data_IF_960394207362
#
_entry.id   IF_960394207362
#
_cell.length_a   1.000
_cell.length_b   1.000
_cell.length_c   1.000
_cell.angle_alpha   90.00
_cell.angle_beta   90.00
_cell.angle_gamma   90.00
#
_symmetry.space_group_name_H-M   'P 1'
#
loop_
_entity.id
_entity.type
_entity.pdbx_description
1 polymer ?
#
# COMPACT_ATOMS: atom_id res chain seq x y z
N UNK A 1 -22.07 7.80 26.71
CA UNK A 1 -22.08 6.23 26.23
C UNK A 1 -21.62 6.69 24.63
N UNK A 2 -22.41 7.58 23.75
CA UNK A 2 -21.31 7.97 22.22
C UNK A 2 -19.97 8.35 22.66
N UNK A 3 -19.65 9.08 23.82
CA UNK A 3 -18.22 9.34 23.57
C UNK A 3 -17.02 8.24 23.62
N UNK A 4 -17.85 7.62 24.41
CA UNK A 4 -16.66 6.26 24.78
C UNK A 4 -16.77 5.43 23.74
N UNK A 5 -17.65 4.99 22.85
CA UNK A 5 -18.35 4.38 21.68
C UNK A 5 -17.12 4.71 20.57
N UNK A 6 -17.52 6.31 20.49
CA UNK A 6 -16.69 6.66 19.48
C UNK A 6 -14.90 6.89 19.78
N UNK A 7 -14.44 6.68 21.10
CA UNK A 7 -12.96 6.14 21.63
C UNK A 7 -12.89 4.73 21.23
N UNK A 8 -13.49 4.04 21.37
CA UNK A 8 -13.72 2.08 20.92
C UNK A 8 -13.16 2.54 19.08
N UNK A 9 -14.47 3.34 18.64
CA UNK A 9 -14.40 3.48 17.10
C UNK A 9 -12.93 3.63 16.77
N UNK A 10 -11.89 4.65 17.45
CA UNK A 10 -10.97 5.17 17.05
C UNK A 10 -9.76 3.93 17.31
N UNK A 11 -9.68 3.29 17.92
CA UNK A 11 -9.37 2.36 18.24
C UNK A 11 -9.21 0.50 17.44
N UNK A 12 -10.31 0.50 17.48
CA UNK A 12 -10.74 -0.06 15.88
C UNK A 12 -10.54 0.06 14.67
N UNK A 13 -10.67 1.56 13.92
CA UNK A 13 -9.89 1.60 13.05
C UNK A 13 -7.98 2.02 13.46
N UNK A 14 -7.45 1.99 14.40
CA UNK A 14 -5.87 1.70 14.26
C UNK A 14 -5.90 0.14 14.00
N UNK A 15 -6.46 -1.01 14.66
CA UNK A 15 -6.23 -2.38 14.61
C UNK A 15 -6.28 -2.56 13.38
N UNK A 16 -7.82 -1.69 12.21
CA UNK A 16 -7.62 -2.36 11.07
C UNK A 16 -6.67 -2.10 10.08
N UNK A 17 -6.02 -0.31 10.53
CA UNK A 17 -4.55 0.08 10.24
C UNK A 17 -3.52 -0.93 9.97
N UNK A 18 -3.70 -1.80 11.11
CA UNK A 18 -2.33 -2.91 11.48
C UNK A 18 -2.39 -4.40 10.28
N UNK A 19 -4.05 -4.39 9.84
CA UNK A 19 -4.35 -5.45 9.48
C UNK A 19 -4.74 -6.29 10.53
N UNK A 20 -5.62 -6.20 11.30
CA UNK A 20 -6.50 -6.79 12.36
C UNK A 20 -7.50 -6.65 12.07
N UNK A 21 -8.58 -7.58 12.36
CA UNK A 21 -10.08 -7.31 12.08
C UNK A 21 -10.39 -5.93 13.46
N UNK A 22 -11.10 -5.08 12.48
CA UNK A 22 -11.08 -3.67 13.51
C UNK A 22 -12.33 -4.19 14.57
N UNK A 23 -11.74 -3.78 15.10
CA UNK A 23 -12.41 -4.20 16.80
C UNK A 23 -11.74 -2.96 18.02
N UNK A 24 -12.19 -2.64 18.85
CA UNK A 24 -12.03 -2.04 19.75
C UNK A 24 -12.64 -1.68 20.69
N UNK A 25 -11.99 -1.63 22.07
CA UNK A 25 -12.58 -1.25 23.30
C UNK A 25 -12.09 -0.67 24.54
N UNK A 26 -13.30 -0.04 25.56
CA UNK A 26 -12.85 0.65 26.58
C UNK A 26 -13.35 0.50 27.71
N UNK A 27 -13.10 0.19 28.83
CA UNK A 27 -13.07 0.13 30.42
C UNK A 27 -13.54 0.93 31.14
N UNK A 28 -14.39 1.51 31.60
CA UNK A 28 -15.11 3.00 31.90
C UNK A 28 -15.68 3.11 33.10
N UNK A 29 -14.80 3.51 34.11
CA UNK A 29 -15.49 3.71 36.03
C UNK A 29 -16.73 4.66 35.89
N UNK A 30 -17.83 3.71 36.19
CA UNK A 30 -19.32 4.09 36.00
C UNK A 30 -19.44 5.35 36.88
N UNK A 31 -18.91 5.53 37.88
CA UNK A 31 -19.16 6.71 38.67
C UNK A 31 -18.38 7.86 38.63
N UNK A 32 -17.05 7.92 38.01
CA UNK A 32 -16.02 8.70 37.45
C UNK A 32 -15.85 9.55 36.29
N UNK A 33 -16.69 8.22 35.56
CA UNK A 33 -16.35 8.68 33.73
C UNK A 33 -15.37 8.54 33.16
N UNK A 34 -14.30 8.06 34.04
CA UNK A 34 -13.12 7.62 33.80
C UNK A 34 -12.61 6.37 32.89
N UNK A 35 -12.00 6.74 31.33
CA UNK A 35 -11.18 5.11 30.75
C UNK A 35 -10.63 4.85 31.68
N UNK A 36 -10.57 3.57 32.29
CA UNK A 36 -9.79 2.68 32.88
C UNK A 36 -8.66 1.77 32.38
N UNK A 37 -9.39 1.46 30.61
CA UNK A 37 -8.63 0.48 30.23
C UNK A 37 -9.09 0.95 28.57
N UNK A 38 -8.01 0.36 27.80
CA UNK A 38 -8.36 0.25 26.15
C UNK A 38 -7.44 -0.91 25.72
N UNK A 39 -8.44 -1.53 24.98
CA UNK A 39 -8.42 -2.65 23.99
C UNK A 39 -8.66 -2.46 22.31
N UNK A 40 -8.07 -3.15 21.65
CA UNK A 40 -8.13 -3.58 20.29
C UNK A 40 -7.46 -4.66 20.08
N UNK A 41 -7.85 -5.32 18.69
CA UNK A 41 -7.61 -6.77 18.30
C UNK A 41 -5.92 -6.91 18.21
N UNK A 42 -5.39 -7.82 18.75
CA UNK A 42 -3.68 -8.09 17.95
C UNK A 42 -3.56 -9.40 17.89
N UNK A 43 -4.54 -10.21 16.90
CA UNK A 43 -4.38 -11.82 17.31
C UNK A 43 -3.17 -11.73 16.51
N UNK A 44 -3.45 -11.04 14.89
CA UNK A 44 -2.19 -11.25 13.77
C UNK A 44 -1.06 -10.78 14.47
N UNK A 45 -0.92 -9.62 15.09
CA UNK A 45 0.18 -9.32 15.70
C UNK A 45 0.70 -9.40 16.62
N UNK A 46 0.25 -10.05 17.50
CA UNK A 46 0.51 -10.78 18.84
C UNK A 46 1.22 -11.96 18.63
N UNK A 47 0.53 -12.66 17.58
CA UNK A 47 0.21 -14.10 17.20
C UNK A 47 -0.85 -14.77 18.65
N UNK A 48 -1.07 -14.37 18.52
CA UNK A 48 -2.15 -14.74 20.46
C UNK A 48 -3.38 -14.86 19.90
N UNK A 49 -4.19 -16.35 19.90
CA UNK A 49 -5.67 -15.95 19.51
C UNK A 49 -6.47 -15.44 21.13
N UNK A 50 -5.80 -15.18 22.11
CA UNK A 50 -6.62 -14.57 23.06
C UNK A 50 -6.69 -12.79 23.17
N UNK A 51 -5.89 -12.17 22.14
CA UNK A 51 -5.88 -11.22 21.62
C UNK A 51 -6.96 -9.79 21.13
N UNK A 52 -8.12 -9.77 22.00
CA UNK A 52 -9.34 -9.49 21.61
C UNK A 52 -9.40 -8.13 22.80
N UNK A 53 -10.04 -7.29 21.22
CA UNK A 53 -10.02 -6.13 22.11
C UNK A 53 -10.78 -6.09 23.63
N UNK A 54 -11.67 -6.89 24.07
CA UNK A 54 -12.47 -7.17 25.25
C UNK A 54 -11.61 -7.43 26.42
N UNK A 55 -10.59 -8.97 26.02
CA UNK A 55 -10.16 -9.25 26.80
C UNK A 55 -8.61 -8.16 27.36
N UNK A 56 -8.31 -7.44 26.19
CA UNK A 56 -6.88 -6.83 26.36
C UNK A 56 -7.34 -5.46 27.51
N UNK A 57 -8.52 -5.21 27.29
CA UNK A 57 -9.22 -3.78 27.80
C UNK A 57 -9.66 -4.58 29.72
N UNK A 58 -9.92 -5.28 29.51
CA UNK A 58 -10.56 -6.06 31.02
C UNK A 58 -9.34 -6.15 31.62
N UNK A 59 -8.24 -7.41 31.00
CA UNK A 59 -6.90 -7.46 31.74
C UNK A 59 -6.10 -5.99 32.29
N UNK A 60 -6.08 -5.47 31.53
CA UNK A 60 -5.55 -3.69 31.79
C UNK A 60 -6.75 -3.21 32.92
N UNK A 61 -7.66 -3.31 32.87
CA UNK A 61 -8.61 -2.74 33.90
C UNK A 61 -8.76 -3.29 35.41
N UNK A 62 -8.37 -4.49 35.19
CA UNK A 62 -8.30 -5.42 36.14
C UNK A 62 -6.73 -5.15 36.77
N UNK A 63 -5.71 -4.92 36.28
CA UNK A 63 -4.50 -4.66 36.58
C UNK A 63 -4.31 -3.07 37.09
N UNK A 64 -4.99 -1.79 36.28
CA UNK A 64 -5.12 -0.53 36.72
C UNK A 64 -5.97 -0.47 38.51
N UNK A 65 -6.68 -1.33 38.18
CA UNK A 65 -8.24 -1.32 39.54
C UNK A 65 -7.45 -1.95 40.93
N UNK A 66 -5.98 -2.73 40.38
CA UNK A 66 -5.77 -3.70 41.80
C UNK A 66 -6.35 -4.79 41.94
N UNK A 67 -7.51 -5.01 40.92
CA UNK A 67 -8.15 -6.47 41.33
C UNK A 67 -9.25 -6.95 40.35
N UNK A 68 -9.44 -7.96 40.20
CA UNK A 68 -9.94 -9.18 38.98
C UNK A 68 -11.29 -8.40 38.86
N UNK A 69 -11.79 -7.89 39.81
CA UNK A 69 -13.55 -7.65 39.91
C UNK A 69 -13.50 -6.10 39.48
N UNK A 70 -14.33 -6.22 38.21
CA UNK A 70 -14.53 -4.58 37.73
C UNK A 70 -16.02 -4.48 37.77
N UNK A 71 -16.21 -4.59 38.85
CA UNK A 71 -17.72 -3.79 39.92
C UNK A 71 -17.78 -2.19 39.31
N UNK A 72 -18.60 -1.76 38.85
CA UNK A 72 -18.88 -0.55 38.73
C UNK A 72 -18.33 -0.12 37.55
N UNK A 73 -18.01 -1.31 36.60
CA UNK A 73 -16.89 -0.47 35.29
C UNK A 73 -17.95 -0.60 34.04
N UNK A 74 -18.34 -0.04 33.20
CA UNK A 74 -19.32 -0.22 32.07
C UNK A 74 -17.78 -0.69 31.07
N UNK A 75 -18.37 -1.69 29.84
CA UNK A 75 -17.30 -2.28 28.90
C UNK A 75 -18.07 -1.70 27.38
N UNK A 76 -17.33 -0.85 26.81
CA UNK A 76 -18.31 -0.47 25.48
C UNK A 76 -17.13 -1.10 24.25
N UNK A 77 -17.59 -1.65 23.51
CA UNK A 77 -17.02 -2.43 22.62
C UNK A 77 -17.86 -2.64 21.29
N UNK A 78 -17.07 -2.03 20.14
CA UNK A 78 -17.33 -1.70 18.77
C UNK A 78 -18.22 -2.97 17.57
N UNK A 79 -17.72 -4.00 18.42
CA UNK A 79 -18.42 -5.79 17.81
C UNK A 79 -19.10 -6.04 18.95
N UNK A 80 -20.12 -6.97 18.99
CA UNK A 80 -21.06 -8.00 20.01
C UNK A 80 -19.74 -8.66 20.42
N UNK A 81 -19.66 -8.65 21.38
CA UNK A 81 -18.61 -10.11 22.17
C UNK A 81 -19.09 -11.59 22.25
N UNK A 82 -17.79 -12.04 21.53
CA UNK A 82 -17.84 -13.88 21.42
C UNK A 82 -17.57 -14.11 22.73
N UNK A 83 -17.91 -15.53 22.65
CA UNK A 83 -17.83 -16.80 23.79
C UNK A 83 -16.86 -16.35 24.54
N UNK A 84 -15.71 -16.38 24.13
CA UNK A 84 -14.78 -16.15 25.36
C UNK A 84 -14.76 -14.80 25.85
N UNK A 85 -15.47 -13.69 25.49
CA UNK A 85 -15.54 -12.14 25.45
C UNK A 85 -16.21 -12.42 26.74
N UNK A 86 -17.68 -12.89 26.39
CA UNK A 86 -18.46 -12.93 27.40
C UNK A 86 -18.05 -13.91 28.78
N UNK A 87 -17.41 -14.90 28.24
CA UNK A 87 -17.06 -15.54 29.50
C UNK A 87 -16.08 -14.39 30.48
N UNK A 88 -15.15 -13.88 29.78
CA UNK A 88 -14.59 -13.25 30.82
C UNK A 88 -15.12 -11.96 31.16
N UNK A 89 -16.17 -11.05 30.66
CA UNK A 89 -16.61 -10.31 31.13
C UNK A 89 -17.88 -10.94 32.52
N UNK A 90 -18.22 -12.02 32.43
CA UNK A 90 -18.85 -12.58 33.56
C UNK A 90 -18.22 -13.02 34.40
N UNK A 91 -16.90 -13.82 34.50
CA UNK A 91 -16.14 -13.78 35.64
C UNK A 91 -15.29 -12.43 36.15
N UNK A 92 -15.16 -11.64 35.41
CA UNK A 92 -14.50 -10.20 35.64
C UNK A 92 -15.31 -9.39 36.47
N UNK A 93 -17.14 -9.17 36.31
CA UNK A 93 -17.62 -8.85 37.16
C UNK A 93 -18.09 -7.43 36.21
N UNK A 94 -18.10 -7.01 34.82
CA UNK A 94 -18.49 -6.02 34.57
C UNK A 94 -20.04 -5.63 34.70
N UNK A 95 -20.48 -4.76 34.86
CA UNK A 95 -21.33 -4.12 35.54
C UNK A 95 -22.54 -4.11 33.96
N UNK A 96 -22.23 -3.23 32.85
CA UNK A 96 -22.79 -2.82 31.90
C UNK A 96 -21.87 -2.88 30.56
N UNK A 97 -22.56 -4.00 29.63
CA UNK A 97 -22.03 -3.99 28.21
C UNK A 97 -22.56 -3.00 27.35
N UNK A 98 -21.76 -2.26 26.58
CA UNK A 98 -22.66 -1.91 25.74
C UNK A 98 -21.52 -1.88 24.43
N UNK A 99 -22.39 -2.34 23.28
CA UNK A 99 -21.67 -2.59 22.14
C UNK A 99 -22.65 -2.29 20.89
N UNK A 100 -21.87 -2.01 19.61
CA UNK A 100 -22.38 -1.22 18.57
C UNK A 100 -22.73 -2.20 17.89
N UNK A 101 -21.86 -2.45 16.79
CA UNK A 101 -22.72 -3.52 15.62
C UNK A 101 -22.84 -5.38 16.41
N UNK A 102 -23.91 -5.94 15.73
CA UNK A 102 -24.14 -7.30 15.82
C UNK A 102 -23.25 -8.25 14.90
N UNK A 103 -22.88 -9.50 15.42
CA UNK A 103 -21.92 -10.54 15.24
C UNK A 103 -22.89 -11.35 14.91
N UNK A 104 -23.18 -12.12 13.69
CA UNK A 104 -23.74 -12.45 12.79
C UNK A 104 -23.06 -14.02 13.00
N UNK A 105 -22.02 -14.28 13.28
CA UNK A 105 -20.63 -15.25 12.75
C UNK A 105 -20.48 -15.46 14.13
N UNK A 106 -19.98 -14.50 15.35
CA UNK A 106 -19.74 -15.12 16.48
C UNK A 106 -19.67 -14.68 17.64
N UNK A 107 -21.19 -13.72 16.90
CA UNK A 107 -21.71 -13.28 18.64
C UNK A 107 -22.78 -13.65 19.28
N UNK A 108 -22.50 -13.26 20.74
CA UNK A 108 -22.76 -14.07 22.03
C UNK A 108 -23.63 -13.76 23.21
N UNK A 109 -23.85 -12.54 22.97
CA UNK A 109 -24.75 -11.78 23.37
C UNK A 109 -26.16 -11.89 23.41
N UNK A 110 -26.62 -11.39 21.80
CA UNK A 110 -27.64 -11.80 21.31
C UNK A 110 -27.56 -12.55 20.05
N UNK A 111 -26.41 -12.39 19.00
CA UNK A 111 -26.45 -13.14 17.74
C UNK A 111 -27.30 -14.70 17.63
N UNK A 112 -26.18 -15.29 17.99
CA UNK A 112 -25.95 -16.75 17.92
C UNK A 112 -25.65 -17.15 19.27
N UNK A 113 -25.43 -16.84 20.77
CA UNK A 113 -26.04 -17.57 21.61
C UNK A 113 -26.48 -16.10 22.63
N UNK A 114 -27.16 -16.77 23.49
CA UNK A 114 -27.38 -15.46 24.35
C UNK A 114 -26.96 -15.95 25.97
N UNK A 115 -25.01 -15.50 25.29
CA UNK A 115 -24.78 -16.03 26.84
C UNK A 115 -24.94 -15.65 28.22
N UNK A 116 -25.38 -14.67 28.14
CA UNK A 116 -25.84 -13.73 29.97
C UNK A 116 -27.06 -13.89 30.30
N UNK A 117 -28.12 -15.04 29.51
CA UNK A 117 -29.05 -15.34 30.09
C UNK A 117 -29.23 -17.03 30.68
N UNK A 118 -28.50 -17.08 30.25
CA UNK A 118 -27.43 -18.91 31.30
C UNK A 118 -27.43 -18.43 33.02
N UNK A 119 -27.71 -19.51 33.73
CA UNK A 119 -27.75 -19.14 35.28
C UNK A 119 -25.79 -19.07 35.90
N UNK A 120 -25.45 -18.18 35.22
CA UNK A 120 -23.88 -18.02 35.78
C UNK A 120 -24.45 -16.70 36.80
N UNK A 121 -23.23 -16.57 37.88
CA UNK A 121 -23.25 -16.05 39.19
C UNK A 121 -23.17 -14.53 38.34
N UNK A 122 -22.86 -13.98 37.07
CA UNK A 122 -23.14 -12.75 36.72
C UNK A 122 -23.83 -12.37 35.98
N UNK A 123 -25.05 -11.20 35.92
CA UNK A 123 -25.18 -10.76 34.34
C UNK A 123 -25.36 -9.10 34.19
N UNK A 124 -24.23 -8.83 33.59
CA UNK A 124 -24.50 -7.64 33.10
C UNK A 124 -25.44 -7.10 32.43
N UNK A 125 -25.78 -5.91 32.79
CA UNK A 125 -26.77 -5.18 31.97
C UNK A 125 -26.27 -4.95 30.12
N UNK A 126 -27.06 -5.02 29.53
CA UNK A 126 -26.83 -4.88 28.00
C UNK A 126 -27.52 -3.59 27.27
N UNK A 127 -26.64 -3.30 26.64
CA UNK A 127 -27.14 -1.68 25.49
C UNK A 127 -26.63 -2.06 24.22
N UNK A 128 -27.49 -2.26 23.38
CA UNK A 128 -27.25 -2.20 22.02
C UNK A 128 -26.91 -1.37 20.96
N UNK A 129 -26.41 -1.80 19.74
CA UNK A 129 -26.48 -0.65 18.95
C UNK A 129 -26.08 0.25 18.98
N UNK A 130 -25.39 1.20 19.74
CA UNK A 130 -24.55 2.49 19.90
C UNK A 130 -23.63 2.26 19.09
N UNK A 131 -23.82 3.53 18.01
CA UNK A 131 -23.30 3.92 16.95
C UNK A 131 -22.67 2.66 15.39
N UNK A 132 -23.95 1.52 15.61
CA UNK A 132 -23.89 0.56 14.94
C UNK A 132 -23.78 0.35 13.60
N UNK A 133 -24.10 1.78 12.73
CA UNK A 133 -23.41 1.78 11.35
C UNK A 133 -22.13 1.81 11.07
N UNK A 134 -22.01 2.94 12.15
CA UNK A 134 -20.49 3.19 12.30
C UNK A 134 -19.16 2.03 12.15
N UNK A 135 -20.08 1.42 13.03
CA UNK A 135 -18.88 0.02 13.97
C UNK A 135 -19.27 -0.96 13.11
N UNK A 136 -20.14 -1.37 11.88
CA UNK A 136 -20.71 -2.34 11.31
C UNK A 136 -20.01 -1.81 9.85
N UNK A 137 -19.77 -0.57 9.81
CA UNK A 137 -19.23 0.08 8.05
C UNK A 137 -17.84 -0.30 8.40
N UNK A 138 -17.11 -0.05 9.58
CA UNK A 138 -15.58 -0.50 9.52
C UNK A 138 -15.07 -2.08 9.24
N UNK A 139 -15.94 -2.76 9.90
CA UNK A 139 -15.81 -4.49 9.32
C UNK A 139 -16.44 -4.84 7.84
N UNK A 140 -16.98 -3.93 7.25
CA UNK A 140 -17.92 -4.45 6.05
C UNK A 140 -16.59 -4.11 5.41
N UNK A 141 -15.97 -2.07 5.52
CA UNK A 141 -14.58 -2.05 4.60
C UNK A 141 -13.42 -2.51 4.39
N UNK A 142 -13.41 -3.42 6.24
CA UNK A 142 -11.95 -3.56 6.02
C UNK A 142 -12.38 -5.61 4.76
N UNK A 143 -13.13 -5.62 5.15
CA UNK A 143 -13.50 -7.28 4.42
C UNK A 143 -13.89 -7.20 3.06
N UNK A 144 -14.68 -5.95 2.53
CA UNK A 144 -14.63 -5.73 1.23
C UNK A 144 -13.02 -5.34 1.03
N UNK A 145 -12.10 -4.68 1.07
CA UNK A 145 -10.41 -4.58 1.07
C UNK A 145 -10.23 -5.59 0.80
N UNK A 146 -10.13 -6.54 1.93
CA UNK A 146 -9.37 -7.86 1.82
C UNK A 146 -9.52 -8.77 0.86
N UNK A 147 -10.73 -8.71 0.66
CA UNK A 147 -11.77 -9.84 -0.62
C UNK A 147 -10.31 -8.76 -2.19
N UNK A 148 -10.79 -7.34 -2.30
CA UNK A 148 -10.37 -6.92 -3.48
C UNK A 148 -9.29 -6.85 -3.51
N UNK A 149 -8.25 -7.10 -2.00
CA UNK A 149 -6.91 -7.55 -2.36
C UNK A 149 -5.94 -9.27 -2.95
N UNK A 150 -7.13 -9.85 -2.08
CA UNK A 150 -7.23 -11.51 -2.54
C UNK A 150 -7.40 -11.71 -3.92
N UNK A 151 -8.47 -10.76 -4.62
CA UNK A 151 -8.60 -10.76 -6.12
C UNK A 151 -7.66 -10.41 -7.05
N UNK A 152 -7.17 -8.85 -7.05
CA UNK A 152 -6.24 -8.65 -7.64
C UNK A 152 -4.77 -8.52 -7.49
N UNK A 153 -4.29 -9.08 -6.31
CA UNK A 153 -3.34 -10.01 -6.06
C UNK A 153 -3.07 -11.01 -6.36
N UNK A 154 -3.92 -12.04 -6.15
CA UNK A 154 -3.87 -13.01 -5.73
C UNK A 154 -4.85 -14.12 -6.20
N UNK A 155 -5.87 -13.97 -7.00
CA UNK A 155 -6.83 -14.82 -8.01
C UNK A 155 -6.65 -14.62 -10.00
N UNK A 156 -6.19 -13.56 -10.49
CA UNK A 156 -5.73 -13.65 -11.71
C UNK A 156 -4.84 -13.27 -12.46
N UNK A 157 -4.22 -13.76 -13.65
CA UNK A 157 -3.16 -12.87 -13.74
C UNK A 157 -2.73 -11.17 -14.08
N UNK A 158 -1.70 -10.64 -13.74
CA UNK A 158 -2.08 -9.15 -14.34
C UNK A 158 -2.49 -8.94 -15.74
N UNK A 159 -3.46 -8.58 -15.97
CA UNK A 159 -3.48 -8.34 -17.08
C UNK A 159 -3.17 -6.98 -17.80
N UNK A 160 -2.62 -6.69 -18.66
CA UNK A 160 -1.97 -5.72 -19.40
C UNK A 160 -2.99 -5.16 -20.30
N UNK A 161 -3.19 -6.13 -20.72
CA UNK A 161 -4.24 -5.91 -22.50
C UNK A 161 -3.53 -5.46 -23.51
N UNK A 162 -2.09 -5.83 -23.44
CA UNK A 162 -1.32 -6.13 -24.85
C UNK A 162 -0.13 -6.78 -24.23
N UNK A 163 0.78 -7.03 -25.52
CA UNK A 163 1.84 -7.90 -25.33
C UNK A 163 2.66 -8.54 -24.18
N UNK A 164 2.17 -7.72 -23.47
CA UNK A 164 3.25 -7.64 -22.08
C UNK A 164 2.52 -9.54 -21.79
N UNK A 165 1.18 -9.58 -21.92
CA UNK A 165 0.75 -10.78 -21.10
C UNK A 165 1.56 -12.06 -21.63
N UNK A 166 1.51 -11.93 -22.79
CA UNK A 166 1.59 -13.48 -23.43
C UNK A 166 3.52 -13.67 -23.29
N UNK A 167 4.12 -11.91 -22.98
CA UNK A 167 5.95 -12.35 -22.81
C UNK A 167 6.47 -12.46 -21.41
N UNK A 168 5.39 -11.72 -20.06
CA UNK A 168 5.34 -12.46 -18.82
C UNK A 168 4.68 -13.25 -17.85
N UNK A 169 3.67 -14.18 -18.99
CA UNK A 169 3.11 -15.49 -18.48
C UNK A 169 3.54 -16.33 -17.35
N UNK A 170 4.72 -16.63 -18.21
CA UNK A 170 6.18 -17.59 -17.29
C UNK A 170 6.39 -16.76 -15.96
N UNK A 171 6.85 -15.88 -16.02
CA UNK A 171 6.98 -14.43 -15.18
C UNK A 171 6.67 -15.05 -14.34
N UNK A 172 5.46 -14.70 -13.93
CA UNK A 172 4.22 -15.00 -13.14
C UNK A 172 3.88 -16.14 -12.25
N UNK A 173 4.51 -17.13 -13.31
CA UNK A 173 4.97 -18.68 -12.70
C UNK A 173 5.79 -19.07 -11.88
N UNK A 174 7.05 -18.07 -12.08
CA UNK A 174 8.07 -18.38 -11.08
C UNK A 174 8.22 -18.53 -9.83
N UNK A 175 8.64 -19.09 -8.85
CA UNK A 175 8.43 -19.28 -7.21
C UNK A 175 8.52 -17.74 -6.92
N UNK A 176 10.05 -17.37 -7.22
CA UNK A 176 10.25 -15.75 -6.19
C UNK A 176 9.28 -14.87 -6.80
N UNK A 177 7.71 -15.17 -7.74
CA UNK A 177 7.07 -14.00 -7.80
C UNK A 177 6.37 -14.24 -6.87
N UNK A 178 5.74 -16.16 -7.34
CA UNK A 178 4.56 -16.23 -6.04
C UNK A 178 5.46 -15.99 -5.07
N UNK A 179 6.49 -15.98 -4.25
CA UNK A 179 6.37 -15.36 -2.58
C UNK A 179 6.53 -13.92 -2.92
N UNK A 180 6.72 -13.53 -4.13
CA UNK A 180 6.84 -11.55 -4.01
C UNK A 180 5.40 -11.44 -3.95
N UNK A 181 4.46 -12.20 -4.38
CA UNK A 181 2.82 -12.25 -4.29
C UNK A 181 2.29 -12.33 -2.87
N UNK A 182 2.62 -13.52 -2.35
CA UNK A 182 2.36 -13.90 -1.05
C UNK A 182 3.00 -12.04 -0.13
N UNK A 183 4.15 -11.65 -0.35
CA UNK A 183 4.96 -10.80 0.55
C UNK A 183 3.85 -9.50 0.19
N UNK A 184 3.31 -9.65 -1.02
CA UNK A 184 2.50 -8.58 -1.55
C UNK A 184 1.16 -8.13 -0.71
N UNK A 185 0.19 -9.67 -1.10
CA UNK A 185 -0.77 -9.50 -0.43
C UNK A 185 -0.95 -9.39 1.66
N UNK A 186 0.05 -10.00 1.74
CA UNK A 186 0.20 -9.16 2.97
C UNK A 186 0.66 -8.08 3.47
N UNK A 187 1.70 -7.35 2.90
CA UNK A 187 1.68 -5.78 3.15
C UNK A 187 0.94 -5.21 2.77
N UNK A 188 -0.33 -4.93 1.37
CA UNK A 188 -1.40 -4.33 1.25
C UNK A 188 -2.47 -4.67 2.71
N UNK A 189 -2.41 -5.74 2.97
CA UNK A 189 -3.34 -5.92 4.10
C UNK A 189 -2.75 -5.88 5.33
N UNK A 190 -2.07 -5.27 5.97
CA UNK A 190 -1.38 -4.71 6.99
C UNK A 190 -0.75 -3.21 7.09
N UNK A 191 -0.42 -2.73 6.12
CA UNK A 191 -0.05 -1.59 6.26
C UNK A 191 -0.20 -0.90 4.43
N UNK A 192 0.27 0.72 4.85
CA UNK A 192 -0.11 1.35 3.61
C UNK A 192 1.22 1.36 2.85
N UNK A 193 0.81 0.87 1.27
CA UNK A 193 1.81 0.56 0.17
C UNK A 193 1.31 1.19 -0.92
N UNK A 194 2.42 1.81 -1.61
CA UNK A 194 2.36 2.80 -2.69
C UNK A 194 2.75 2.06 -3.82
N UNK A 195 2.79 2.20 -5.26
CA UNK A 195 1.61 2.82 -5.03
C UNK A 195 0.56 2.16 -4.98
N UNK A 196 -0.93 2.28 -5.51
CA UNK A 196 -2.43 1.63 -4.97
C UNK A 196 -2.12 0.10 -5.83
N UNK A 197 -2.88 -0.97 -5.51
CA UNK A 197 -2.84 -2.13 -6.05
C UNK A 197 -3.03 -2.41 -7.56
N UNK A 198 -3.83 -1.36 -7.84
CA UNK A 198 -4.48 -0.92 -9.53
C UNK A 198 -3.25 -0.09 -10.64
N UNK A 199 -2.55 0.39 -9.59
CA UNK A 199 -0.77 1.28 -10.33
C UNK A 199 0.27 0.59 -10.54
N UNK A 200 -0.04 -0.59 -9.89
CA UNK A 200 1.19 -0.88 -10.04
C UNK A 200 2.13 -1.17 -10.97
N UNK A 201 1.05 -1.73 -12.18
CA UNK A 201 1.97 -2.09 -13.25
C UNK A 201 1.24 -0.83 -14.46
N UNK A 202 1.34 0.52 -14.26
CA UNK A 202 0.92 1.15 -14.64
C UNK A 202 1.77 1.78 -16.39
N UNK A 203 2.76 1.75 -15.76
CA UNK A 203 4.28 2.09 -16.63
C UNK A 203 3.78 0.66 -18.52
N UNK A 204 3.46 -0.50 -17.55
CA UNK A 204 3.48 -1.55 -18.58
C UNK A 204 1.71 -1.54 -19.48
N UNK A 205 1.22 -0.76 -18.86
CA UNK A 205 -0.30 -0.76 -19.29
C UNK A 205 -0.39 0.43 -20.21
N UNK A 206 0.34 1.52 -19.70
CA UNK A 206 0.43 2.78 -21.13
C UNK A 206 1.31 2.74 -21.83
N UNK A 207 2.72 1.53 -21.79
CA UNK A 207 3.92 1.45 -23.26
C UNK A 207 3.25 0.14 -23.29
N UNK A 208 2.93 -0.17 -24.25
CA UNK A 208 2.52 -1.46 -24.61
C UNK A 208 3.72 -1.84 -25.01
N UNK A 209 4.40 -3.13 -25.27
CA UNK A 209 5.82 -3.78 -25.55
C UNK A 209 6.61 -3.67 -27.04
N UNK A 210 5.57 -3.13 -27.82
CA UNK A 210 5.32 -2.93 -29.15
C UNK A 210 5.78 -1.65 -29.21
N UNK A 211 4.91 -0.57 -28.48
CA UNK A 211 5.36 0.86 -28.36
C UNK A 211 6.70 1.70 -27.98
N UNK A 212 7.48 0.62 -26.74
CA UNK A 212 8.32 1.05 -26.33
C UNK A 212 9.37 1.65 -27.35
N UNK A 213 9.97 3.02 -27.03
CA UNK A 213 10.83 3.47 -27.67
C UNK A 213 11.98 3.99 -26.45
N UNK A 214 11.96 4.20 -25.67
CA UNK A 214 12.33 5.01 -24.36
C UNK A 214 12.23 3.99 -23.53
N UNK A 215 13.07 3.46 -22.50
CA UNK A 215 13.14 3.36 -20.99
C UNK A 215 13.84 4.09 -19.89
N UNK A 216 13.32 4.39 -19.14
CA UNK A 216 13.60 5.56 -17.94
C UNK A 216 13.75 4.22 -16.60
N UNK A 217 14.86 4.46 -16.20
CA UNK A 217 14.86 3.45 -14.69
C UNK A 217 14.99 4.06 -13.78
N UNK A 218 13.68 4.19 -12.81
CA UNK A 218 13.79 5.13 -11.28
C UNK A 218 14.39 3.84 -10.49
N UNK A 219 14.35 3.90 -9.07
CA UNK A 219 14.77 2.91 -7.67
C UNK A 219 13.43 2.40 -7.57
N UNK A 220 12.65 3.01 -6.77
CA UNK A 220 11.44 2.86 -6.09
C UNK A 220 10.73 4.10 -6.57
N UNK A 221 8.74 3.42 -5.79
CA UNK A 221 8.19 4.74 -6.25
C UNK A 221 8.29 5.28 -4.74
N UNK A 222 7.68 6.92 -5.20
CA UNK A 222 7.14 7.50 -3.76
C UNK A 222 7.07 7.28 -2.75
N UNK A 223 7.64 6.91 -1.74
CA UNK A 223 6.26 6.67 -0.76
C UNK A 223 6.16 8.24 0.40
N UNK A 224 5.28 9.06 -0.30
CA UNK A 224 4.32 10.45 0.41
C UNK A 224 3.09 9.56 -0.19
N UNK A 225 1.62 10.08 0.48
CA UNK A 225 0.54 9.90 0.31
C UNK A 225 0.52 10.50 -1.05
N UNK A 226 -0.19 10.06 -2.03
CA UNK A 226 -0.67 10.89 -3.08
C UNK A 226 0.27 10.90 -4.32
N UNK A 227 1.60 10.24 -4.19
CA UNK A 227 2.50 10.39 -5.26
C UNK A 227 2.72 9.56 -5.99
N UNK A 228 3.24 8.20 -5.54
CA UNK A 228 3.33 7.27 -6.77
C UNK A 228 1.81 6.53 -7.28
N UNK A 229 1.99 6.68 -8.51
CA UNK A 229 0.54 6.14 -9.56
C UNK A 229 1.46 5.13 -10.27
N UNK A 230 3.00 4.39 -10.26
CA UNK A 230 2.94 3.28 -10.99
C UNK A 230 3.94 4.00 -12.10
N UNK A 231 4.56 4.65 -12.53
CA UNK A 231 5.49 5.73 -13.14
C UNK A 231 6.41 6.14 -12.47
N UNK A 232 7.87 5.81 -12.45
CA UNK A 232 8.84 6.21 -12.45
C UNK A 232 9.05 7.53 -12.59
N UNK A 233 9.12 8.26 -11.41
CA UNK A 233 9.48 9.92 -11.26
C UNK A 233 8.03 10.53 -11.56
N UNK A 234 7.53 9.96 -12.06
CA UNK A 234 5.51 10.98 -12.05
C UNK A 234 5.29 10.74 -10.69
N UNK A 235 4.33 11.92 -10.53
CA UNK A 235 3.73 12.49 -9.50
C UNK A 235 1.80 12.71 -10.43
N UNK A 236 1.14 12.76 -9.51
CA UNK A 236 -0.28 12.58 -9.76
C UNK A 236 -0.48 14.11 -9.76
N UNK A 237 -1.62 14.76 -10.89
CA UNK A 237 -2.03 15.85 -10.85
C UNK A 237 -2.56 16.36 -9.82
N UNK A 238 -1.97 18.04 -9.01
CA UNK A 238 -2.28 18.18 -8.07
C UNK A 238 -1.57 17.96 -7.01
N UNK A 239 -0.03 17.33 -6.81
CA UNK A 239 0.87 17.08 -6.28
C UNK A 239 2.16 17.71 -6.73
N UNK A 240 2.64 18.70 -5.78
CA UNK A 240 4.26 19.26 -6.33
C UNK A 240 4.89 18.39 -7.01
N UNK A 241 5.74 18.94 -8.31
CA UNK A 241 6.91 17.99 -8.87
C UNK A 241 7.81 17.86 -7.79
N UNK A 242 8.27 16.60 -7.02
CA UNK A 242 9.52 16.34 -6.61
C UNK A 242 10.93 17.37 -7.14
N UNK A 243 11.82 17.05 -5.84
CA UNK A 243 13.01 17.87 -6.60
C UNK A 243 13.56 17.09 -7.84
N UNK A 244 13.66 15.81 -7.83
CA UNK A 244 14.61 14.89 -9.01
C UNK A 244 13.61 15.15 -10.17
N UNK A 245 12.52 15.37 -10.28
CA UNK A 245 11.52 15.81 -11.55
C UNK A 245 11.93 17.17 -11.48
N UNK A 246 11.53 18.33 -10.79
CA UNK A 246 11.68 19.74 -11.05
C UNK A 246 13.55 19.63 -11.97
N UNK A 247 14.26 19.06 -11.54
CA UNK A 247 15.91 19.03 -12.03
C UNK A 247 15.31 18.04 -13.79
N UNK A 248 15.04 17.08 -13.96
CA UNK A 248 14.49 16.52 -14.93
C UNK A 248 13.48 17.37 -15.61
N UNK A 249 13.15 18.57 -15.78
CA UNK A 249 12.20 19.83 -16.34
C UNK A 249 13.44 20.60 -16.69
N UNK A 250 14.20 20.98 -15.55
CA UNK A 250 15.41 21.66 -16.09
C UNK A 250 16.26 21.61 -17.36
N UNK A 251 16.86 19.99 -16.93
CA UNK A 251 17.47 19.55 -18.11
C UNK A 251 16.78 19.52 -19.35
N UNK A 252 15.52 18.93 -19.84
CA UNK A 252 14.64 19.04 -20.97
C UNK A 252 14.29 20.58 -21.54
N UNK A 253 14.06 21.41 -20.65
CA UNK A 253 14.91 23.12 -21.34
C UNK A 253 15.75 23.52 -21.87
N UNK A 254 16.92 23.69 -20.90
CA UNK A 254 18.24 23.54 -21.37
C UNK A 254 18.82 22.89 -22.54
N UNK A 255 18.64 21.14 -23.06
CA UNK A 255 18.57 20.35 -24.42
C UNK A 255 18.25 21.20 -24.91
N UNK A 256 16.00 21.01 -24.71
CA UNK A 256 15.29 21.33 -25.76
C UNK A 256 14.73 22.62 -26.31
N UNK A 257 15.20 23.57 -25.31
CA UNK A 257 13.82 24.81 -24.89
C UNK A 257 12.45 24.80 -24.68
N UNK A 258 12.03 23.39 -24.58
CA UNK A 258 10.90 22.68 -23.51
C UNK A 258 10.85 23.30 -22.12
N UNK A 259 10.20 24.11 -22.17
CA UNK A 259 9.46 24.72 -20.74
C UNK A 259 8.90 23.87 -19.84
N UNK A 260 8.64 22.93 -19.20
CA UNK A 260 7.50 21.95 -17.86
C UNK A 260 7.66 22.68 -16.63
N UNK A 261 8.29 23.86 -16.46
CA UNK A 261 8.71 24.25 -15.03
C UNK A 261 7.18 25.13 -14.32
N UNK A 262 6.96 24.58 -13.32
CA UNK A 262 5.45 25.51 -12.96
C UNK A 262 4.54 24.40 -13.43
N UNK A 263 4.75 23.78 -14.26
CA UNK A 263 3.31 22.74 -14.78
C UNK A 263 3.48 21.07 -13.22
N UNK A 264 2.16 20.56 -13.99
CA UNK A 264 2.11 19.47 -13.14
C UNK A 264 2.84 18.40 -13.03
N UNK A 265 3.37 17.05 -12.23
CA UNK A 265 4.30 16.29 -12.16
C UNK A 265 4.15 14.96 -12.85
N UNK A 266 2.69 14.72 -13.67
CA UNK A 266 2.14 13.63 -14.39
C UNK A 266 2.61 13.49 -15.70
N UNK A 267 3.24 12.29 -15.97
CA UNK A 267 4.01 12.02 -17.16
C UNK A 267 3.65 11.00 -17.64
N UNK A 268 1.91 10.60 -18.02
CA UNK A 268 1.53 9.83 -18.83
C UNK A 268 1.34 9.89 -20.07
N UNK A 269 1.27 11.15 -20.54
CA UNK A 269 1.69 11.42 -21.69
C UNK A 269 3.13 11.15 -22.73
N UNK A 270 4.14 10.80 -21.65
CA UNK A 270 5.33 10.65 -21.99
C UNK A 270 5.19 8.77 -22.35
N UNK A 271 4.38 7.97 -21.39
CA UNK A 271 4.29 6.54 -21.34
C UNK A 271 3.65 6.40 -22.43
N UNK A 272 2.23 6.89 -23.01
CA UNK A 272 1.70 6.67 -24.23
C UNK A 272 2.40 7.51 -24.96
N UNK A 273 3.35 7.92 -25.16
CA UNK A 273 4.41 8.24 -26.01
C UNK A 273 5.53 7.27 -26.74
N UNK A 274 5.63 6.19 -25.82
CA UNK A 274 6.53 5.09 -26.35
C UNK A 274 7.52 5.22 -25.04
N UNK A 275 7.57 5.35 -23.75
CA UNK A 275 8.57 5.99 -22.95
C UNK A 275 8.22 4.99 -21.44
N UNK A 276 8.78 4.12 -21.52
CA UNK A 276 8.91 2.92 -20.25
C UNK A 276 8.90 3.33 -19.20
N UNK A 277 8.08 4.55 -18.08
CA UNK A 277 9.12 4.74 -16.94
C UNK A 277 8.36 3.72 -15.75
N UNK A 278 9.74 3.10 -15.62
CA UNK A 278 9.97 1.58 -15.15
C UNK A 278 10.57 1.94 -13.70
N UNK A 279 10.36 1.53 -12.41
CA UNK A 279 11.18 1.59 -11.53
C UNK A 279 11.57 0.09 -11.18
N UNK A 280 12.77 0.13 -10.87
CA UNK A 280 13.41 -1.29 -10.47
C UNK A 280 12.80 -2.23 -9.16
N UNK A 281 12.29 -1.48 -8.32
CA UNK A 281 11.34 -1.78 -7.39
C UNK A 281 9.79 -1.46 -7.26
N UNK A 282 8.69 -2.13 -7.91
CA UNK A 282 7.71 -1.88 -8.11
C UNK A 282 6.55 -0.79 -6.90
N UNK A 283 7.23 -1.76 -5.58
CA UNK A 283 6.08 -0.95 -4.57
C UNK A 283 7.07 -0.62 -3.17
N UNK A 284 6.19 0.18 -2.36
CA UNK A 284 6.72 1.27 -1.27
C UNK A 284 6.43 0.85 -0.37
N UNK A 285 6.43 1.01 1.29
CA UNK A 285 5.58 1.05 2.08
C UNK A 285 5.58 2.60 2.72
N UNK A 286 4.52 3.43 3.04
CA UNK A 286 4.44 4.52 2.96
C UNK A 286 5.55 5.23 4.62
N UNK A 287 6.31 6.07 3.87
CA UNK A 287 7.15 7.02 4.93
C UNK A 287 8.51 5.88 5.06
N UNK A 288 8.36 4.62 3.97
CA UNK A 288 9.52 3.96 4.57
C UNK A 288 10.24 3.78 3.44
N UNK A 289 11.42 4.53 2.25
CA UNK A 289 11.99 4.22 0.92
C UNK A 289 12.91 2.69 0.89
N UNK A 290 12.55 2.32 0.20
CA UNK A 290 13.39 0.83 -0.26
C UNK A 290 12.84 -0.24 0.84
N UNK A 291 11.57 0.01 1.08
CA UNK A 291 11.25 -1.27 2.26
C UNK A 291 11.00 -2.62 1.83
N UNK A 292 10.26 -2.42 0.02
CA UNK A 292 10.29 -3.93 -0.36
C UNK A 292 11.57 -3.97 -1.51
N UNK A 293 12.65 -3.19 -1.32
CA UNK A 293 13.76 -4.15 -1.31
C UNK A 293 14.34 -5.05 -1.52
N UNK A 294 14.87 -6.12 -2.21
CA UNK A 294 15.53 -7.33 -2.37
C UNK A 294 13.89 -8.14 -2.07
N UNK A 295 12.99 -8.21 -2.46
CA UNK A 295 11.87 -9.29 -2.31
C UNK A 295 11.04 -9.42 -3.47
N UNK A 296 12.14 -9.27 -4.58
CA UNK A 296 11.57 -9.94 -5.88
C UNK A 296 11.77 -9.31 -6.89
N UNK A 297 11.46 -7.82 -7.15
CA UNK A 297 10.75 -7.16 -7.80
C UNK A 297 11.38 -6.82 -8.92
N UNK A 298 13.21 -6.41 -8.33
CA UNK A 298 14.58 -6.74 -9.23
C UNK A 298 14.64 -7.38 -9.90
N UNK A 299 14.37 -9.15 -9.73
CA UNK A 299 14.06 -10.08 -10.95
C UNK A 299 13.03 -9.57 -11.71
N UNK A 300 11.92 -8.84 -11.33
CA UNK A 300 10.54 -9.11 -12.38
C UNK A 300 11.31 -8.43 -13.25
N UNK A 301 11.90 -7.31 -12.62
CA UNK A 301 12.30 -5.71 -13.77
C UNK A 301 12.92 -6.06 -14.52
N UNK A 302 14.04 -7.02 -14.29
CA UNK A 302 15.62 -7.60 -14.76
C UNK A 302 15.10 -8.87 -16.22
N UNK A 303 13.58 -9.10 -15.93
CA UNK A 303 13.40 -10.23 -16.75
C UNK A 303 12.71 -9.07 -17.93
N UNK A 304 11.79 -7.66 -17.49
CA UNK A 304 11.23 -6.69 -18.85
C UNK A 304 12.24 -6.02 -19.51
N UNK A 305 13.70 -6.04 -18.54
CA UNK A 305 14.58 -5.06 -19.66
C UNK A 305 15.72 -6.29 -20.39
N UNK A 306 15.23 -7.58 -19.97
CA UNK A 306 16.28 -8.37 -20.65
C UNK A 306 14.94 -8.96 -22.14
N UNK A 307 13.69 -8.97 -22.16
CA UNK A 307 12.51 -9.18 -23.04
C UNK A 307 13.07 -7.98 -24.24
N UNK A 308 13.26 -6.55 -24.08
CA UNK A 308 13.53 -5.45 -24.34
C UNK A 308 14.50 -5.56 -25.16
N UNK A 309 16.01 -6.12 -24.68
CA UNK A 309 16.72 -6.44 -25.11
C UNK A 309 17.27 -7.66 -26.06
N UNK A 310 16.14 -7.89 -25.90
CA UNK A 310 16.45 -9.38 -26.86
C UNK A 310 15.47 -8.94 -28.64
N UNK A 311 14.99 -7.94 -28.16
CA UNK A 311 13.93 -7.28 -29.24
C UNK A 311 15.10 -6.76 -30.43
N UNK A 312 14.50 -6.56 -32.15
CA UNK A 312 15.26 -6.02 -33.07
C UNK A 312 15.02 -4.68 -33.04
N UNK A 313 13.86 -4.45 -32.79
CA UNK A 313 13.22 -2.69 -32.91
C UNK A 313 14.57 -2.17 -31.69
N UNK A 314 14.73 -0.72 -31.84
CA UNK A 314 15.99 -0.18 -31.58
C UNK A 314 14.93 -0.06 -30.04
N UNK A 315 15.94 0.55 -28.75
CA UNK A 315 15.75 0.98 -27.79
C UNK A 315 16.52 2.01 -27.13
N UNK A 316 16.33 3.17 -26.81
CA UNK A 316 16.72 4.05 -25.99
C UNK A 316 16.98 3.76 -24.10
N UNK A 317 17.90 3.14 -23.70
CA UNK A 317 18.06 3.21 -22.44
C UNK A 317 18.48 4.40 -21.08
N UNK A 318 17.50 4.99 -20.74
CA UNK A 318 18.42 6.29 -19.99
C UNK A 318 18.50 5.72 -18.37
N UNK A 319 20.03 5.46 -18.26
CA UNK A 319 20.21 4.90 -16.50
C UNK A 319 20.80 5.90 -15.71
N UNK A 320 20.13 6.58 -15.23
CA UNK A 320 20.32 7.76 -14.28
C UNK A 320 20.67 7.28 -12.58
N UNK A 321 21.88 7.44 -12.03
CA UNK A 321 22.42 6.85 -10.91
C UNK A 321 23.24 5.10 -10.68
N UNK A 322 23.42 5.08 -9.95
CA UNK A 322 24.28 3.72 -9.66
C UNK A 322 23.13 2.42 -9.68
N UNK A 323 22.17 2.53 -9.21
CA UNK A 323 21.09 1.53 -9.36
C UNK A 323 20.35 1.25 -10.97
N UNK A 324 20.43 2.43 -11.33
CA UNK A 324 20.06 1.97 -13.18
C UNK A 324 21.25 1.94 -13.68
N UNK A 325 22.17 2.16 -13.31
CA UNK A 325 23.74 2.37 -14.05
C UNK A 325 24.17 0.01 -13.89
N UNK A 326 23.29 -0.16 -13.12
CA UNK A 326 23.69 -1.63 -12.71
C UNK A 326 23.33 -2.49 -13.40
N UNK A 327 22.05 -1.97 -14.34
CA UNK A 327 21.31 -2.31 -14.91
C UNK A 327 21.73 -2.65 -16.51
N UNK A 328 23.37 -2.31 -16.43
CA UNK A 328 23.82 -2.10 -17.92
C UNK A 328 24.18 -3.34 -18.57
N UNK A 329 24.43 -4.25 -17.76
CA UNK A 329 24.89 -5.11 -17.66
C UNK A 329 23.74 -6.65 -18.33
N UNK A 330 22.91 -5.93 -18.58
CA UNK A 330 21.30 -6.93 -19.03
C UNK A 330 21.51 -6.07 -20.54
N UNK A 331 21.81 -4.82 -21.12
CA UNK A 331 21.39 -3.99 -22.15
C UNK A 331 22.65 -4.43 -22.63
N UNK A 332 23.22 -6.30 -24.09
CA UNK A 332 23.98 -6.68 -24.55
C UNK A 332 23.48 -6.26 -26.08
N UNK A 333 22.15 -5.59 -26.57
CA UNK A 333 21.91 -5.55 -28.02
C UNK A 333 22.58 -4.20 -28.71
N UNK A 334 23.23 -4.47 -29.50
CA UNK A 334 24.48 -3.64 -30.07
C UNK A 334 22.89 -2.34 -31.07
N UNK A 335 21.78 -2.93 -31.20
CA UNK A 335 20.62 -2.25 -32.04
C UNK A 335 20.10 -1.10 -30.67
N UNK A 336 20.50 -1.61 -29.27
CA UNK A 336 20.28 -0.31 -28.52
C UNK A 336 21.08 1.11 -28.08
N UNK A 337 20.75 1.93 -27.76
CA UNK A 337 21.48 2.58 -27.35
C UNK A 337 21.53 3.15 -25.71
N UNK A 338 22.47 2.98 -25.06
CA UNK A 338 22.42 3.15 -23.37
C UNK A 338 23.20 4.09 -23.03
N UNK A 339 22.13 5.35 -22.59
CA UNK A 339 22.57 6.76 -22.26
C UNK A 339 23.00 6.77 -20.74
N UNK A 340 23.47 7.14 -19.65
CA UNK A 340 24.12 7.08 -18.87
C UNK A 340 25.04 8.14 -17.72
N UNK A 341 24.17 8.48 -16.91
CA UNK A 341 24.79 9.91 -15.98
C UNK A 341 24.42 9.64 -14.67
N UNK A 342 24.75 11.08 -13.77
CA UNK A 342 24.60 10.91 -12.31
C UNK A 342 22.76 11.12 -12.19
N UNK A 343 22.13 10.89 -10.93
CA UNK A 343 21.05 10.58 -10.81
C UNK A 343 20.33 12.08 -10.93
N UNK A 344 19.01 12.48 -11.22
CA UNK A 344 18.54 13.63 -11.10
C UNK A 344 18.40 14.18 -10.11
N UNK A 345 18.79 13.67 -8.55
CA UNK A 345 18.58 14.37 -7.27
C UNK A 345 19.26 15.48 -6.70
N UNK A 346 18.62 15.93 -6.37
CA UNK A 346 19.89 17.88 -5.73
C UNK A 346 21.50 17.22 -5.34
N UNK A 347 21.51 16.07 -4.51
CA UNK A 347 22.29 15.48 -4.63
C UNK A 347 23.46 14.84 -5.72
N UNK A 348 23.30 14.92 -6.52
CA UNK A 348 23.93 14.57 -7.77
C UNK A 348 23.99 14.97 -9.25
N UNK A 349 22.97 15.99 -9.06
CA UNK A 349 22.53 16.63 -10.72
C UNK A 349 23.87 17.65 -11.00
N UNK A 350 24.26 18.15 -10.12
CA UNK A 350 25.39 19.19 -10.97
C UNK A 350 26.73 18.76 -11.18
N UNK A 351 26.71 16.94 -10.33
CA UNK A 351 28.16 15.88 -11.28
C UNK A 351 27.93 15.15 -11.72
N UNK A 352 26.78 15.94 -12.33
CA UNK A 352 26.92 14.84 -14.48
C UNK A 352 25.38 14.60 -14.30
N UNK A 353 24.48 15.15 -14.24
CA UNK A 353 22.97 15.20 -14.58
C UNK A 353 22.86 15.93 -15.24
N UNK A 354 22.91 17.42 -15.21
CA UNK A 354 22.78 18.50 -15.98
C UNK A 354 24.27 18.59 -16.79
N UNK A 355 23.41 19.07 -17.87
CA UNK A 355 24.54 18.70 -19.24
C UNK A 355 24.52 17.51 -19.59
N UNK A 356 23.78 16.41 -19.61
CA UNK A 356 23.97 15.30 -20.28
C UNK A 356 23.29 15.01 -21.66
N UNK A 357 22.71 16.04 -21.82
CA UNK A 357 22.62 15.74 -23.52
C UNK A 357 21.58 14.56 -24.06
N UNK A 358 20.64 14.12 -22.75
CA UNK A 358 19.73 12.58 -23.15
C UNK A 358 18.67 12.56 -23.66
N UNK A 359 18.21 14.15 -23.62
CA UNK A 359 16.56 13.83 -24.66
C UNK A 359 16.91 13.99 -25.96
N UNK A 360 18.06 14.89 -26.30
CA UNK A 360 18.29 15.51 -26.98
C UNK A 360 18.68 14.02 -28.07
N UNK A 361 19.84 13.22 -27.07
CA UNK A 361 20.75 12.46 -28.14
C UNK A 361 19.58 11.33 -28.27
N UNK A 362 18.40 10.88 -27.17
CA UNK A 362 17.13 10.08 -27.68
C UNK A 362 16.47 10.28 -29.05
N UNK A 363 16.23 11.69 -29.05
CA UNK A 363 15.59 11.83 -30.27
C UNK A 363 16.19 11.74 -31.34
N UNK A 364 17.43 11.86 -31.69
CA UNK A 364 18.66 11.62 -32.35
C UNK A 364 18.47 10.43 -32.61
N UNK A 365 18.34 9.60 -31.93
CA UNK A 365 18.75 8.08 -32.03
C UNK A 365 17.59 7.32 -32.90
N UNK A 366 16.68 7.79 -31.94
CA UNK A 366 15.10 7.40 -32.20
C UNK A 366 14.89 7.76 -33.96
N UNK A 367 15.08 8.75 -34.57
CA UNK A 367 15.13 9.88 -35.90
C UNK A 367 15.95 8.86 -36.51
N UNK A 368 17.30 8.48 -36.73
CA UNK A 368 18.29 7.86 -37.25
C UNK A 368 18.12 6.31 -37.45
N UNK A 369 17.01 6.08 -36.79
CA UNK A 369 16.52 4.63 -36.92
C UNK A 369 14.73 4.78 -37.40
N UNK A 370 14.20 5.83 -38.10
CA UNK A 370 13.23 6.01 -38.23
C UNK A 370 11.77 5.53 -37.51
N UNK A 371 12.16 6.13 -36.30
CA UNK A 371 11.59 5.90 -35.43
C UNK A 371 10.76 7.44 -34.93
N UNK A 372 9.53 7.62 -34.67
CA UNK A 372 9.08 8.97 -34.12
C UNK A 372 9.60 9.36 -33.18
N UNK A 373 10.41 10.80 -32.19
CA UNK A 373 10.81 11.57 -31.73
C UNK A 373 10.09 11.67 -30.58
N UNK A 374 10.44 11.57 -29.63
CA UNK A 374 9.27 11.75 -27.99
C UNK A 374 9.01 12.75 -27.99
N UNK A 375 8.21 13.02 -28.06
CA UNK A 375 7.55 14.66 -27.46
C UNK A 375 7.68 14.66 -25.70
N UNK A 376 8.69 15.39 -25.46
CA UNK A 376 9.32 15.53 -23.87
C UNK A 376 8.47 16.68 -23.05
N UNK A 377 7.15 17.38 -24.24
CA UNK A 377 6.65 18.32 -23.29
C UNK A 377 5.65 18.14 -21.94
N UNK A 378 4.89 18.31 -21.40
CA UNK A 378 3.44 17.96 -20.44
C UNK A 378 3.03 19.06 -21.14
N UNK A 379 1.37 18.47 -21.02
CA UNK A 379 0.16 19.33 -20.90
C UNK A 379 0.33 20.59 -20.08
#
# INVERSE_FOLDING_TARGET
MEKYMKRAVELAEHAGSMGEIPVGAVVVKRETGEIVAEGYNRRESDKNALAHAELIAINEACRKLGGWRLIGCDLYVTLEPCPMCCGAIINSRVERVIYGADDMKAGSVFSLQQMFELPYNHKPEIIRGVLAEECGGLLSSFFKRIRKIQKYIGAEMVNFENEWDDLLKDEFQKEYYQDLRKFLIKEYKTQTIYPNMYDIFNAMKYTSYEDVKVVILGQDPYHEPNQAHGLSFSVKKGVEPPPSLKNIFKEINDELGIDNSGKHGELTNWAKSGVLLLNTVLTVRRGMANSHKDKGWEKFTDSVISLLNEREKPVVFLLWGNNAKAKRKLITGKQHLVLASAHPSPLSAYHGFFGCGHFAEANRFLEANGMEPVNWSID
#
